data_IF_180893852357
#
_entry.id   IF_180893852357
#
_cell.length_a   1.000
_cell.length_b   1.000
_cell.length_c   1.000
_cell.angle_alpha   90.00
_cell.angle_beta   90.00
_cell.angle_gamma   90.00
#
_symmetry.space_group_name_H-M   'P 1'
#
loop_
_entity.id
_entity.type
_entity.pdbx_description
1 polymer ?
#
# COMPACT_ATOMS: atom_id res chain seq x y z
N UNK A 1 -21.57 -3.78 -12.64
CA UNK A 1 -22.03 -2.41 -11.66
C UNK A 1 -21.93 -2.25 -10.87
N UNK A 2 -21.77 -2.41 -9.67
CA UNK A 2 -22.02 -2.28 -8.12
C UNK A 2 -21.37 -0.78 -8.05
N UNK A 3 -23.13 0.25 -8.16
CA UNK A 3 -22.73 1.38 -7.74
C UNK A 3 -21.81 1.70 -6.54
N UNK A 4 -21.42 2.67 -6.51
CA UNK A 4 -20.47 2.99 -4.95
C UNK A 4 -21.73 3.74 -4.13
N UNK A 5 -23.17 3.28 -3.86
CA UNK A 5 -23.84 3.74 -3.12
C UNK A 5 -24.16 2.47 -1.86
N UNK A 6 -23.70 1.27 -2.24
CA UNK A 6 -23.98 0.51 -1.39
C UNK A 6 -23.29 0.50 -0.11
N UNK A 7 -22.53 0.61 -0.19
CA UNK A 7 -20.95 0.99 0.82
C UNK A 7 -20.46 2.21 1.74
N UNK A 8 -21.43 3.25 1.20
CA UNK A 8 -21.07 4.09 2.16
C UNK A 8 -19.82 5.04 1.59
N UNK A 9 -19.26 4.94 0.64
CA UNK A 9 -18.40 5.86 0.36
C UNK A 9 -19.16 6.87 -0.65
N UNK A 10 -18.92 8.17 -0.25
CA UNK A 10 -19.85 9.14 -1.09
C UNK A 10 -18.62 9.08 -2.40
N UNK A 11 -18.90 9.80 -3.29
CA UNK A 11 -18.39 10.53 -4.86
C UNK A 11 -16.92 11.38 -4.07
N UNK A 12 -17.47 11.92 -3.22
CA UNK A 12 -16.48 12.84 -2.53
C UNK A 12 -15.51 12.56 -1.69
N UNK A 13 -15.67 10.90 -1.18
CA UNK A 13 -14.41 10.46 -0.20
C UNK A 13 -13.00 10.76 -0.81
N UNK A 14 -12.36 10.88 -0.05
CA UNK A 14 -10.74 11.16 -0.40
C UNK A 14 -10.40 12.46 -1.97
N UNK A 15 -11.41 12.98 -1.88
CA UNK A 15 -11.25 14.30 -2.94
C UNK A 15 -10.96 15.32 -2.63
N UNK A 16 -10.73 15.68 -1.41
CA UNK A 16 -10.38 17.17 -0.60
C UNK A 16 -8.38 16.45 -0.63
N UNK A 17 -8.15 17.76 0.30
CA UNK A 17 -6.59 17.41 0.65
C UNK A 17 -6.64 16.44 1.82
N UNK A 18 -5.11 16.26 1.84
CA UNK A 18 -5.03 15.05 3.15
C UNK A 18 -5.31 16.55 4.42
N UNK A 19 -5.95 15.89 5.57
CA UNK A 19 -6.26 16.77 6.86
C UNK A 19 -5.13 17.53 7.61
N UNK A 20 -3.65 16.47 7.28
CA UNK A 20 -2.77 17.09 8.50
C UNK A 20 -1.47 16.40 7.84
N UNK A 21 -1.00 16.51 6.77
CA UNK A 21 -0.06 15.72 5.85
C UNK A 21 1.48 16.15 6.48
N UNK A 22 2.38 15.49 7.00
CA UNK A 22 3.53 15.53 7.55
C UNK A 22 4.34 14.16 6.60
N UNK A 23 5.73 15.08 6.67
CA UNK A 23 6.63 13.90 6.04
C UNK A 23 7.65 14.35 6.81
N UNK A 24 8.05 12.85 7.22
CA UNK A 24 9.96 12.79 7.63
C UNK A 24 9.92 11.95 7.19
N UNK A 25 12.09 11.80 6.84
CA UNK A 25 12.68 11.00 6.49
C UNK A 25 12.93 10.09 7.41
N UNK A 26 13.22 8.49 7.68
CA UNK A 26 13.36 7.56 8.27
C UNK A 26 14.53 8.34 8.66
N UNK A 27 15.09 8.15 9.71
CA UNK A 27 16.60 8.09 10.62
C UNK A 27 16.77 6.48 11.17
N UNK A 28 17.14 6.06 9.88
CA UNK A 28 17.69 4.46 10.18
C UNK A 28 18.29 4.08 11.59
N UNK A 29 19.47 5.07 11.66
CA UNK A 29 20.63 4.69 13.24
C UNK A 29 19.57 5.23 14.45
N UNK A 30 18.86 6.47 14.41
CA UNK A 30 17.97 6.61 15.35
C UNK A 30 16.64 5.53 15.83
N UNK A 31 16.59 5.02 14.56
CA UNK A 31 15.70 3.58 14.87
C UNK A 31 16.57 2.41 15.21
N UNK A 32 17.48 2.12 15.40
CA UNK A 32 18.14 1.20 15.86
C UNK A 32 18.53 -0.25 14.63
N UNK A 33 18.17 0.71 13.67
CA UNK A 33 18.46 0.02 11.89
C UNK A 33 19.53 0.11 11.16
N UNK A 34 21.02 0.34 11.53
CA UNK A 34 21.92 0.68 11.01
C UNK A 34 22.36 0.08 9.58
N UNK A 35 21.77 -1.83 9.64
CA UNK A 35 21.80 -1.72 8.44
C UNK A 35 21.24 -1.74 6.90
N UNK A 36 20.34 -0.78 7.17
CA UNK A 36 19.80 -0.11 6.19
C UNK A 36 20.24 1.27 6.04
N UNK A 37 21.11 1.68 6.69
CA UNK A 37 22.09 3.14 6.14
C UNK A 37 21.89 3.23 4.71
N UNK A 38 21.38 4.41 4.43
CA UNK A 38 21.86 5.18 2.66
C UNK A 38 20.38 4.32 2.13
N UNK A 39 19.82 3.38 2.56
CA UNK A 39 18.48 3.38 2.15
C UNK A 39 17.59 4.45 2.59
N UNK A 40 16.60 4.52 1.64
CA UNK A 40 15.21 5.71 1.39
C UNK A 40 13.77 5.46 2.25
N UNK A 41 13.68 5.75 3.03
CA UNK A 41 12.22 5.52 3.39
C UNK A 41 11.76 7.06 4.21
N UNK A 42 10.54 7.22 3.80
CA UNK A 42 9.55 8.00 4.42
C UNK A 42 7.85 7.79 5.07
N UNK A 43 7.80 8.37 5.88
CA UNK A 43 6.45 8.28 7.28
C UNK A 43 5.63 9.87 6.48
N UNK A 44 4.80 9.55 5.88
CA UNK A 44 3.50 10.07 5.69
C UNK A 44 2.36 10.51 6.51
N UNK A 45 1.79 10.92 7.81
CA UNK A 45 0.71 11.04 8.87
C UNK A 45 -0.20 12.01 8.15
N UNK A 46 -1.33 11.91 8.80
CA UNK A 46 -2.15 12.98 8.14
C UNK A 46 -2.67 12.92 7.01
N UNK A 47 -2.51 11.54 6.07
CA UNK A 47 -3.02 11.30 4.81
C UNK A 47 -4.32 11.40 4.69
N UNK A 48 -5.18 10.73 5.63
CA UNK A 48 -6.68 10.53 5.94
C UNK A 48 -6.41 10.56 7.49
N UNK A 49 -7.71 11.36 7.80
CA UNK A 49 -8.47 11.35 8.87
C UNK A 49 -8.56 10.00 9.91
N UNK A 50 -8.85 9.99 11.31
CA UNK A 50 -9.67 8.21 11.72
C UNK A 50 -10.78 8.19 11.19
N UNK A 51 -11.81 9.08 11.08
CA UNK A 51 -12.86 8.97 10.53
C UNK A 51 -12.89 8.08 8.64
N UNK A 52 -12.00 8.90 8.38
CA UNK A 52 -11.69 8.54 6.81
C UNK A 52 -11.09 7.18 6.40
N UNK A 53 -10.63 6.51 7.63
CA UNK A 53 -10.12 5.61 8.07
C UNK A 53 -11.08 4.31 8.40
N UNK A 54 -11.81 4.83 9.14
CA UNK A 54 -12.65 4.20 9.41
C UNK A 54 -14.07 3.61 8.47
N UNK A 55 -13.75 5.02 7.70
CA UNK A 55 -15.31 4.89 6.64
C UNK A 55 -14.54 3.66 5.36
N UNK A 56 -13.07 3.76 5.08
CA UNK A 56 -12.45 2.82 4.47
C UNK A 56 -12.76 1.91 4.91
N UNK A 57 -12.20 1.04 6.09
CA UNK A 57 -12.43 0.13 6.83
C UNK A 57 -13.65 -0.74 6.97
N UNK A 58 -14.60 -0.18 6.88
CA UNK A 58 -16.24 -0.72 7.12
C UNK A 58 -16.79 -0.72 5.68
N UNK A 59 -16.31 -0.09 5.05
CA UNK A 59 -16.36 -0.55 3.20
C UNK A 59 -15.93 -1.48 2.84
N UNK A 60 -14.58 -1.52 2.92
CA UNK A 60 -14.16 -3.39 2.71
C UNK A 60 -14.70 -4.26 3.10
N UNK A 61 -15.03 -4.21 4.43
CA UNK A 61 -15.52 -5.12 5.74
C UNK A 61 -17.16 -5.28 4.86
N UNK A 62 -17.82 -4.43 4.68
CA UNK A 62 -19.20 -4.90 4.14
C UNK A 62 -18.80 -5.14 2.45
N UNK A 63 -17.89 -4.78 1.73
CA UNK A 63 -18.32 -5.43 0.11
C UNK A 63 -17.31 -6.80 0.73
N UNK A 64 -16.71 -7.34 1.40
CA UNK A 64 -16.23 -8.57 1.15
C UNK A 64 -17.68 -9.68 2.75
N UNK A 65 -18.47 -9.52 2.99
CA UNK A 65 -19.82 -9.41 3.34
C UNK A 65 -19.20 -9.80 4.90
N UNK A 66 -18.09 -8.89 5.55
CA UNK A 66 -17.26 -9.27 6.63
C UNK A 66 -16.56 -10.40 6.36
N UNK A 67 -16.02 -10.83 5.43
CA UNK A 67 -15.11 -12.73 5.14
C UNK A 67 -13.70 -11.93 4.92
N UNK A 68 -13.09 -11.69 6.15
CA UNK A 68 -11.51 -11.84 5.42
C UNK A 68 -10.76 -13.53 5.05
N UNK A 69 -10.81 -13.51 4.20
CA UNK A 69 -10.37 -14.51 3.23
C UNK A 69 -8.69 -15.10 4.27
N UNK A 70 -8.26 -15.70 4.40
CA UNK A 70 -7.07 -16.67 4.86
C UNK A 70 -6.58 -16.65 3.53
N UNK A 71 -4.94 -15.70 3.44
CA UNK A 71 -4.24 -15.85 2.13
C UNK A 71 -3.60 -16.81 2.28
N UNK A 72 -4.52 -17.56 1.33
CA UNK A 72 -3.80 -19.12 0.37
C UNK A 72 -2.48 -18.32 -0.35
N UNK A 73 -1.02 -19.14 0.23
CA UNK A 73 0.16 -19.13 -0.81
C UNK A 73 0.02 -19.89 -2.04
N UNK A 74 -0.09 -19.32 -3.14
CA UNK A 74 0.49 -20.39 -4.43
C UNK A 74 1.85 -21.18 -4.30
N UNK A 75 1.79 -22.67 -4.54
CA UNK A 75 3.40 -22.75 -4.13
C UNK A 75 3.57 -23.33 -5.69
N UNK A 76 3.04 -22.94 -6.78
CA UNK A 76 3.37 -23.59 -8.27
C UNK A 76 3.07 -24.57 -8.46
N UNK A 77 2.92 -25.26 -9.35
CA UNK A 77 2.27 -26.11 -10.21
C UNK A 77 0.84 -26.85 -9.74
N UNK A 78 -0.25 -26.31 -9.27
CA UNK A 78 -1.66 -26.00 -9.30
C UNK A 78 -2.33 -26.54 -8.24
N UNK A 79 -0.84 -26.86 -6.71
CA UNK A 79 -0.88 -27.23 -5.76
C UNK A 79 -1.16 -25.74 -4.62
N UNK A 80 -2.09 -25.76 -3.72
CA UNK A 80 -2.37 -24.80 -2.96
C UNK A 80 -2.18 -25.67 -1.03
N UNK A 81 -1.17 -24.98 -0.75
CA UNK A 81 -0.95 -25.20 0.90
C UNK A 81 -1.14 -23.91 1.60
N UNK A 82 -1.56 -24.84 2.66
CA UNK A 82 -2.14 -23.84 4.17
C UNK A 82 -0.77 -23.97 4.75
N UNK A 83 0.03 -22.49 4.39
CA UNK A 83 1.05 -21.91 4.86
C UNK A 83 0.79 -21.30 6.00
N UNK A 84 0.74 -21.77 7.40
CA UNK A 84 0.15 -21.38 8.88
C UNK A 84 1.35 -20.16 8.89
N UNK A 85 2.41 -20.63 8.26
CA UNK A 85 3.85 -20.46 9.46
C UNK A 85 4.31 -18.94 8.54
N UNK A 86 3.45 -18.47 7.58
CA UNK A 86 4.21 -17.26 7.22
C UNK A 86 3.43 -16.17 7.09
N UNK A 87 2.26 -15.98 6.72
CA UNK A 87 1.34 -14.99 6.53
C UNK A 87 0.33 -15.58 7.84
N UNK A 88 -0.08 -15.83 8.72
CA UNK A 88 -1.15 -15.50 8.91
C UNK A 88 -2.01 -14.60 9.20
N UNK A 89 -2.80 -14.30 8.60
CA UNK A 89 -3.47 -13.05 8.25
C UNK A 89 -4.82 -13.06 7.36
N UNK A 90 -5.74 -12.30 7.70
CA UNK A 90 -7.00 -12.09 7.02
C UNK A 90 -6.50 -11.04 5.88
N UNK A 91 -7.28 -11.23 4.32
CA UNK A 91 -6.78 -10.57 3.25
C UNK A 91 -8.30 -9.98 2.71
N UNK A 92 -8.50 -8.76 2.26
CA UNK A 92 -9.19 -8.27 1.69
C UNK A 92 -8.57 -7.71 0.14
N UNK A 93 -8.93 -7.82 -1.30
CA UNK A 93 -8.49 -7.44 -2.19
C UNK A 93 -9.48 -6.43 -2.70
N UNK A 94 -9.49 -5.10 -3.38
CA UNK A 94 -9.92 -4.40 -3.68
C UNK A 94 -9.80 -3.42 -4.83
N UNK A 95 -9.98 -3.69 -6.32
CA UNK A 95 -9.13 -3.00 -7.20
C UNK A 95 -10.01 -2.05 -7.53
N UNK A 96 -9.84 -0.64 -6.73
CA UNK A 96 -10.34 0.34 -7.51
C UNK A 96 -9.44 1.86 -8.08
N UNK A 97 -9.84 1.80 -9.32
CA UNK A 97 -8.80 3.29 -9.71
C UNK A 97 -8.84 4.42 -8.91
N UNK A 98 -10.49 4.74 -8.68
CA UNK A 98 -10.98 6.15 -8.81
C UNK A 98 -10.27 6.47 -7.05
N UNK A 99 -10.48 5.52 -6.47
CA UNK A 99 -10.05 5.95 -4.68
C UNK A 99 -8.24 5.75 -4.76
N UNK A 100 -7.48 4.89 -5.30
CA UNK A 100 -6.44 4.89 -5.12
C UNK A 100 -5.76 6.37 -5.92
N UNK A 101 -6.26 7.04 -7.25
CA UNK A 101 -5.80 7.88 -7.71
C UNK A 101 -6.29 9.28 -7.04
N UNK A 102 -7.50 9.20 -6.09
CA UNK A 102 -7.46 10.58 -5.36
C UNK A 102 -6.30 10.51 -3.75
N UNK A 103 -5.62 9.06 -3.24
CA UNK A 103 -4.89 8.98 -2.38
C UNK A 103 -3.76 9.49 -2.92
N UNK A 104 -3.41 9.40 -3.90
CA UNK A 104 -1.91 9.11 -4.84
C UNK A 104 -1.87 11.01 -4.75
N UNK A 105 -3.45 11.37 -5.30
CA UNK A 105 -3.12 13.13 -5.33
C UNK A 105 -2.86 13.75 -3.79
N UNK A 106 -3.60 13.29 -3.20
CA UNK A 106 -2.98 13.54 -1.53
C UNK A 106 -1.62 13.31 -1.14
N UNK A 107 -0.46 12.30 -1.65
CA UNK A 107 0.54 12.10 -1.45
C UNK A 107 1.66 12.55 -2.40
N UNK A 108 1.56 12.96 -3.63
CA UNK A 108 2.33 12.70 -4.54
C UNK A 108 3.40 14.17 -4.23
N UNK A 109 2.37 15.24 -4.00
CA UNK A 109 3.45 16.48 -3.61
C UNK A 109 4.33 16.40 -2.98
N UNK A 110 4.84 15.24 -1.64
CA UNK A 110 5.52 14.92 -0.81
C UNK A 110 6.59 13.85 -0.84
N UNK A 111 6.48 13.06 -1.82
CA UNK A 111 7.42 12.51 -2.48
C UNK A 111 7.85 12.31 -3.89
N UNK A 112 8.30 14.02 -4.01
CA UNK A 112 9.11 13.85 -5.63
C UNK A 112 10.42 13.07 -5.61
N UNK A 113 10.74 12.65 -4.50
CA UNK A 113 12.37 11.92 -4.90
C UNK A 113 11.65 10.61 -6.01
N UNK A 114 10.73 10.02 -5.69
CA UNK A 114 10.05 8.94 -6.50
C UNK A 114 9.68 9.28 -7.98
N UNK A 115 9.49 10.66 -8.20
CA UNK A 115 8.63 10.93 -9.72
C UNK A 115 9.78 10.72 -10.63
N UNK A 116 10.84 10.27 -10.36
CA UNK A 116 11.77 10.22 -11.69
C UNK A 116 13.09 9.96 -11.87
N UNK A 117 13.17 8.40 -11.93
CA UNK A 117 14.45 7.53 -11.37
C UNK A 117 14.85 7.57 -12.64
N UNK A 118 16.55 7.54 -12.50
CA UNK A 118 17.05 7.33 -13.68
C UNK A 118 18.53 7.44 -13.15
N UNK A 119 19.22 6.04 -14.04
CA UNK A 119 20.54 5.99 -13.42
C UNK A 119 21.03 5.09 -11.80
N UNK A 120 19.43 4.54 -11.48
CA UNK A 120 19.41 3.84 -9.92
C UNK A 120 19.47 2.17 -9.92
N UNK A 121 20.51 1.82 -10.44
CA UNK A 121 20.44 0.05 -10.59
C UNK A 121 19.82 -0.91 -9.65
N UNK A 122 19.95 -0.26 -8.42
CA UNK A 122 19.68 -1.22 -7.05
C UNK A 122 18.10 -0.76 -7.00
N UNK A 123 17.05 0.41 -7.51
CA UNK A 123 15.91 0.49 -7.80
C UNK A 123 15.17 -0.52 -8.52
N UNK A 124 15.71 0.21 -10.31
CA UNK A 124 15.22 -0.37 -11.70
C UNK A 124 16.09 -1.56 -12.14
N UNK A 125 17.12 -1.58 -11.45
CA UNK A 125 17.81 -2.87 -11.92
C UNK A 125 18.69 -2.73 -12.83
N UNK A 126 20.09 -3.51 -13.27
CA UNK A 126 21.19 -3.18 -14.47
C UNK A 126 20.85 -3.15 -15.26
N UNK A 127 19.26 -3.49 -16.13
CA UNK A 127 19.09 -3.67 -17.63
C UNK A 127 18.55 -2.24 -17.65
N UNK A 128 17.97 -1.93 -17.47
CA UNK A 128 17.20 -0.18 -17.22
C UNK A 128 18.26 0.84 -16.98
N UNK A 129 19.56 0.67 -16.24
CA UNK A 129 20.12 1.78 -16.22
C UNK A 129 21.26 1.81 -17.31
N UNK A 130 21.39 0.33 -17.75
CA UNK A 130 22.66 0.12 -19.17
C UNK A 130 21.97 0.93 -20.35
N UNK A 131 20.40 0.80 -20.63
CA UNK A 131 20.31 1.07 -21.73
C UNK A 131 19.47 2.57 -21.14
N UNK A 132 20.17 3.37 -20.35
CA UNK A 132 19.93 4.58 -19.73
C UNK A 132 18.04 4.89 -20.14
N UNK A 133 17.21 4.44 -19.43
CA UNK A 133 15.98 4.75 -19.60
C UNK A 133 15.94 5.43 -18.05
N UNK A 134 14.90 6.14 -18.45
CA UNK A 134 14.11 7.21 -17.47
C UNK A 134 12.80 6.79 -17.10
N UNK A 135 12.65 6.54 -16.01
CA UNK A 135 11.06 6.21 -15.58
C UNK A 135 10.77 6.61 -14.60
N UNK A 136 9.78 7.67 -15.02
CA UNK A 136 8.48 8.50 -14.75
C UNK A 136 7.66 7.83 -13.71
N UNK A 137 6.98 8.07 -12.46
CA UNK A 137 6.16 8.02 -11.56
C UNK A 137 4.85 8.26 -12.65
N UNK A 138 3.95 7.45 -12.49
CA UNK A 138 2.38 7.57 -13.25
C UNK A 138 1.45 7.30 -12.48
N UNK A 139 1.35 6.68 -11.50
CA UNK A 139 0.11 6.56 -10.47
C UNK A 139 0.33 5.18 -9.50
N UNK A 140 -0.14 4.99 -8.84
CA UNK A 140 -0.49 3.77 -7.57
C UNK A 140 -1.06 2.58 -8.35
N UNK A 141 -0.73 1.47 -8.21
CA UNK A 141 -1.23 0.38 -8.41
C UNK A 141 -3.00 0.41 -8.12
N UNK A 142 -3.93 -0.23 -8.61
CA UNK A 142 -5.02 -0.17 -8.85
C UNK A 142 -5.77 -1.07 -7.24
N UNK A 143 -5.13 -1.83 -7.42
CA UNK A 143 -5.26 -3.44 -6.89
C UNK A 143 -4.58 -3.11 -4.81
N UNK A 144 -5.61 -2.67 -4.38
CA UNK A 144 -5.43 -2.74 -2.58
C UNK A 144 -5.55 -3.60 -2.19
N UNK A 145 -4.45 -3.75 -1.20
CA UNK A 145 -4.60 -5.34 -0.42
C UNK A 145 -4.97 -4.98 0.79
N UNK A 146 -6.13 -5.43 1.55
CA UNK A 146 -6.15 -4.55 2.79
C UNK A 146 -5.92 -5.89 3.63
N UNK A 147 -4.93 -6.15 5.06
CA UNK A 147 -4.90 -6.74 5.86
C UNK A 147 -5.83 -6.73 6.95
N UNK A 148 -5.85 -7.88 7.64
CA UNK A 148 -6.14 -8.03 9.16
C UNK A 148 -4.88 -8.69 9.69
N UNK A 149 -4.52 -8.22 10.96
CA UNK A 149 -3.77 -9.35 11.71
C UNK A 149 -4.98 -9.28 13.13
N UNK A 150 -5.16 -10.23 14.18
CA UNK A 150 -5.45 -10.57 14.97
C UNK A 150 -4.37 -11.09 16.09
N UNK A 151 -5.24 -11.75 17.19
CA UNK A 151 -4.43 -12.59 17.97
C UNK A 151 -3.66 -13.86 17.76
N UNK A 152 -1.87 -13.45 17.15
CA UNK A 152 -1.58 -14.53 17.34
C UNK A 152 -1.05 -14.26 15.94
N UNK A 153 -1.24 -13.54 15.03
CA UNK A 153 -1.09 -13.37 13.66
C UNK A 153 -0.26 -12.49 13.18
N UNK A 154 0.94 -12.64 12.18
CA UNK A 154 2.18 -12.03 11.96
C UNK A 154 2.51 -12.33 10.71
N UNK A 155 3.57 -11.15 10.31
CA UNK A 155 4.16 -11.60 8.95
C UNK A 155 5.92 -11.37 9.54
N UNK A 156 6.51 -12.74 9.60
CA UNK A 156 7.51 -13.36 9.31
C UNK A 156 8.21 -13.26 8.34
N UNK A 157 9.80 -12.60 8.61
CA UNK A 157 10.94 -12.89 7.55
C UNK A 157 10.99 -14.16 7.28
N UNK A 158 11.46 -14.30 6.10
CA UNK A 158 11.88 -16.00 5.61
C UNK A 158 13.73 -15.63 5.83
#
# INVERSE_FOLDING_TARGET
>A
MTSLNAVGLDKGFLSGHAPNLTKEIVDWRAGGLPGYEGMWAVVLDGVMSEEECDLLVAAVESKADGKWERALVNTGGGRQALYEDIRSCGRIIWDNHDLVAKLWARIEAAVPEIHRLENQPHITGRGPAKRKEVWNVTRLNERMRFLKYTSGEYFKRM
#
